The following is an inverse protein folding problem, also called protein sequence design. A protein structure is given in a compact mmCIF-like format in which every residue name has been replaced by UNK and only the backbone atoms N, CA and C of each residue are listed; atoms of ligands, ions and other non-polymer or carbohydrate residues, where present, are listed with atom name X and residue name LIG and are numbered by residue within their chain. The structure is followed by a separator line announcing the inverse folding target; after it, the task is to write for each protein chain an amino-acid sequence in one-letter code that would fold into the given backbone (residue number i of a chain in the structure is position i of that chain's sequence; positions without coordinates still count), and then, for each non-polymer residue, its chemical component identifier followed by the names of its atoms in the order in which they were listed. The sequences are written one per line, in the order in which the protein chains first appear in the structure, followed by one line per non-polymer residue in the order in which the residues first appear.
data_IF_937549507807
#
_entry.id   IF_937549507807
#
_cell.length_a   1.000
_cell.length_b   1.000
_cell.length_c   1.000
_cell.angle_alpha   90.00
_cell.angle_beta   90.00
_cell.angle_gamma   90.00
#
_symmetry.space_group_name_H-M   'P 1'
#
loop_
_entity.id
_entity.type
_entity.pdbx_description
1 polymer ?
#
# COMPACT_ATOMS: atom_id res chain seq x y z
N UNK A 1 5.95 -9.97 13.45
CA UNK A 1 6.68 -9.85 12.13
C UNK A 1 5.26 -8.47 11.88
N UNK A 2 5.86 -7.38 11.15
CA UNK A 2 4.64 -6.22 10.79
C UNK A 2 3.84 -6.91 9.81
N UNK A 3 2.60 -6.70 9.53
CA UNK A 3 1.60 -7.12 8.36
C UNK A 3 1.57 -5.93 7.90
N UNK A 4 1.45 -5.94 6.37
CA UNK A 4 0.88 -4.72 5.54
C UNK A 4 -0.65 -4.37 5.96
N UNK A 5 -1.26 -3.52 5.91
CA UNK A 5 -2.37 -2.96 5.95
C UNK A 5 -2.43 -2.22 4.90
N UNK A 6 -3.24 -3.22 3.59
CA UNK A 6 -3.58 -2.66 2.32
C UNK A 6 -4.88 -1.75 2.80
N UNK A 7 -5.63 -1.18 3.96
CA UNK A 7 -6.77 -0.49 4.13
C UNK A 7 -6.16 0.75 3.92
N UNK A 8 -4.85 1.56 4.69
CA UNK A 8 -4.11 2.22 4.65
C UNK A 8 -3.44 2.79 3.27
N UNK A 9 -2.93 1.78 2.46
CA UNK A 9 -2.45 2.02 1.01
C UNK A 9 -4.16 2.96 0.23
N UNK A 10 -5.30 1.85 0.42
CA UNK A 10 -6.38 2.51 -0.29
C UNK A 10 -6.91 3.56 0.37
N UNK A 11 -6.76 3.93 1.44
CA UNK A 11 -7.62 5.25 2.52
C UNK A 11 -6.29 6.16 1.69
N UNK A 12 -5.26 6.38 1.66
CA UNK A 12 -4.73 7.55 1.25
C UNK A 12 -4.75 8.02 0.11
N UNK A 13 -4.47 6.90 -1.48
CA UNK A 13 -5.07 6.80 -2.46
C UNK A 13 -6.19 7.57 -2.44
N UNK A 14 -7.88 7.22 -2.05
CA UNK A 14 -8.85 7.80 -2.06
C UNK A 14 -8.80 9.21 -1.39
N UNK A 15 -7.93 9.72 -0.06
CA UNK A 15 -7.84 10.92 0.56
C UNK A 15 -6.82 11.68 -0.74
N UNK A 16 -6.43 11.12 -1.41
CA UNK A 16 -5.66 12.45 -2.73
C UNK A 16 -6.65 11.91 -3.76
N UNK A 17 -7.66 11.83 -3.92
CA UNK A 17 -8.88 11.31 -5.04
C UNK A 17 -7.95 10.69 -6.15
N UNK A 18 -7.31 9.69 -6.13
CA UNK A 18 -7.16 8.87 -6.71
C UNK A 18 -7.50 7.79 -7.31
N UNK A 19 -7.72 7.19 -8.67
CA UNK A 19 -7.81 6.09 -9.04
C UNK A 19 -7.09 5.04 -8.81
N UNK A 20 -7.23 3.82 -8.70
CA UNK A 20 -6.32 2.37 -9.06
C UNK A 20 -5.69 2.71 -10.14
N UNK A 21 -6.17 2.92 -11.13
CA UNK A 21 -4.92 3.59 -12.60
C UNK A 21 -4.21 4.53 -12.52
N UNK A 22 -4.52 5.16 -11.99
CA UNK A 22 -3.50 6.87 -11.70
C UNK A 22 -2.33 5.99 -11.06
N UNK A 23 -2.94 4.89 -9.94
CA UNK A 23 -1.52 4.18 -8.92
C UNK A 23 -0.65 3.55 -9.87
N UNK A 24 -1.49 3.10 -10.50
CA UNK A 24 -0.89 2.23 -11.40
C UNK A 24 -0.01 2.64 -12.62
N UNK A 25 -0.19 3.76 -13.01
CA UNK A 25 0.62 5.13 -13.49
C UNK A 25 1.93 5.21 -12.77
N UNK A 26 1.30 5.51 -11.60
CA UNK A 26 2.54 6.21 -10.51
C UNK A 26 3.42 5.13 -10.46
N UNK A 27 3.22 3.91 -10.26
CA UNK A 27 3.94 2.43 -10.19
C UNK A 27 4.67 2.19 -11.62
N UNK A 28 4.29 2.95 -12.40
CA UNK A 28 4.86 2.09 -13.78
C UNK A 28 4.14 0.65 -14.16
N UNK A 29 3.24 0.39 -14.04
CA UNK A 29 2.72 -0.57 -14.42
C UNK A 29 1.36 -0.01 -15.39
N UNK A 30 1.39 -1.58 -16.89
CA UNK A 30 0.86 -1.19 -18.20
C UNK A 30 -0.80 -1.38 -17.99
N UNK A 31 -1.37 -0.93 -16.60
CA UNK A 31 -2.94 -1.21 -16.60
C UNK A 31 -3.43 -1.19 -15.12
N UNK A 32 -4.53 -0.86 -14.81
CA UNK A 32 -4.72 -0.67 -13.71
C UNK A 32 -5.02 -2.34 -12.90
N UNK A 33 -5.60 -3.03 -13.85
CA UNK A 33 -5.22 -4.88 -13.17
C UNK A 33 -4.26 -4.78 -12.11
N UNK A 34 -2.96 -5.08 -12.57
CA UNK A 34 -1.73 -5.10 -11.49
C UNK A 34 -1.95 -4.35 -10.11
N UNK A 35 -2.45 -3.55 -10.16
CA UNK A 35 -2.76 -2.56 -9.18
C UNK A 35 -3.84 -2.98 -8.31
N UNK A 36 -4.92 -3.02 -8.99
CA UNK A 36 -6.08 -3.73 -8.52
C UNK A 36 -6.02 -4.71 -7.56
N UNK A 37 -5.51 -5.95 -8.35
CA UNK A 37 -5.33 -7.03 -7.49
C UNK A 37 -4.28 -7.11 -5.99
N UNK A 38 -3.06 -6.14 -6.09
CA UNK A 38 -2.70 -5.81 -4.95
C UNK A 38 -3.14 -4.72 -3.86
N UNK A 39 -4.02 -4.15 -4.26
CA UNK A 39 -4.21 -3.37 -3.66
C UNK A 39 -6.14 -3.93 -2.95
N UNK A 40 -6.64 -5.34 -3.58
CA UNK A 40 -7.85 -6.10 -2.84
C UNK A 40 -7.19 -7.25 -2.42
N UNK A 41 -5.67 -7.29 -2.38
CA UNK A 41 -5.02 -8.73 -1.22
C UNK A 41 -5.06 -9.98 -2.23
N UNK A 42 -5.35 -10.20 -3.85
CA UNK A 42 -5.23 -11.11 -4.39
C UNK A 42 -3.74 -11.20 -5.13
N UNK A 43 -2.84 -10.25 -4.42
CA UNK A 43 -1.39 -10.11 -4.87
C UNK A 43 -0.69 -9.64 -4.07
N UNK A 44 0.23 -9.64 -3.46
CA UNK A 44 1.49 -9.13 -2.03
C UNK A 44 2.12 -7.72 -3.05
N UNK A 45 1.81 -6.41 -2.55
CA UNK A 45 3.17 -5.64 -3.08
C UNK A 45 4.29 -6.10 -3.03
N UNK A 46 4.97 -5.52 -3.57
CA UNK A 46 6.75 -5.52 -3.43
C UNK A 46 7.22 -4.57 -2.45
N UNK A 47 8.58 -5.24 -2.04
CA UNK A 47 8.58 -3.85 -1.22
C UNK A 47 9.08 -2.34 -2.24
N UNK A 48 9.48 -2.59 -3.18
CA UNK A 48 10.07 -1.56 -3.85
C UNK A 48 8.47 -0.54 -4.09
N UNK A 49 7.81 -1.16 -5.00
CA UNK A 49 6.07 -0.54 -4.43
C UNK A 49 5.98 -0.04 -3.45
N UNK A 50 5.83 -0.75 -2.05
CA UNK A 50 5.53 0.41 -1.16
C UNK A 50 6.40 1.28 -0.55
N UNK A 51 7.68 1.50 -1.13
CA UNK A 51 8.80 2.44 -1.10
C UNK A 51 8.20 3.93 -2.00
N UNK A 52 8.04 3.34 -3.70
CA UNK A 52 7.39 4.30 -4.11
C UNK A 52 6.13 5.11 -3.89
N UNK A 53 5.28 4.22 -3.36
CA UNK A 53 3.93 4.70 -2.75
C UNK A 53 4.36 5.65 -1.39
N UNK A 54 5.39 5.41 -0.40
CA UNK A 54 5.85 6.38 0.79
C UNK A 54 6.54 7.33 -0.09
N UNK A 55 7.40 7.60 -0.71
CA UNK A 55 8.00 8.65 -1.55
C UNK A 55 6.80 9.48 -2.17
N UNK A 56 5.91 8.99 -3.10
CA UNK A 56 4.77 9.70 -3.54
C UNK A 56 4.00 10.25 -2.73
N UNK A 57 3.36 9.97 -1.65
CA UNK A 57 2.45 10.65 -0.69
C UNK A 57 3.36 11.50 0.22
N UNK A 58 4.80 11.26 0.65
CA UNK A 58 5.61 11.98 1.46
C UNK A 58 5.36 11.34 3.23
N UNK A 59 4.78 9.71 2.94
CA UNK A 59 4.51 9.29 4.23
C UNK A 59 5.75 7.93 4.55
N UNK A 60 6.20 8.15 5.72
CA UNK A 60 7.39 7.02 5.83
C UNK A 60 6.67 5.46 5.48
N UNK A 61 7.24 4.90 5.58
CA UNK A 61 6.69 2.86 5.01
C UNK A 61 5.78 2.24 6.22
N UNK A 62 6.87 2.56 7.25
CA UNK A 62 5.96 2.11 8.22
C UNK A 62 4.59 2.42 8.84
N UNK A 63 4.03 3.71 8.35
CA UNK A 63 2.73 4.04 8.34
C UNK A 63 1.85 2.94 7.81
N UNK A 64 2.39 2.04 6.34
CA UNK A 64 1.45 1.14 5.45
C UNK A 64 1.33 -0.46 6.93
N UNK A 65 2.24 -0.48 7.59
CA UNK A 65 2.44 -1.53 8.80
C UNK A 65 1.40 -0.87 9.94
N UNK A 66 0.97 -2.82 10.39
CA UNK A 66 0.80 -2.90 11.69
C UNK A 66 1.38 -2.78 12.59
N UNK A 67 1.34 -2.41 13.99
CA UNK A 67 2.37 -2.59 14.72
C UNK A 67 1.67 -3.76 15.16
N UNK A 68 2.29 -4.99 15.32
CA UNK A 68 1.76 -6.52 15.91
C UNK A 68 2.55 -5.95 17.63
N UNK A 69 2.05 -5.10 18.64
CA UNK A 69 2.75 -5.34 19.83
C UNK A 69 2.23 -6.79 20.04
N UNK A 70 2.95 -7.89 20.10
CA UNK A 70 2.47 -8.97 20.60
C UNK A 70 1.67 -9.00 21.89
N UNK A 71 0.69 -9.32 21.96
CA UNK A 71 -0.26 -9.71 23.11
C UNK A 71 0.05 -10.89 23.65
N UNK A 72 0.98 -10.64 24.63
CA UNK A 72 1.88 -11.83 25.29
C UNK A 72 2.45 -11.26 26.33
N UNK A 73 1.53 -10.01 26.82
CA UNK A 73 1.46 -9.58 28.41
C UNK A 73 0.00 -10.55 29.17
N UNK A 74 0.14 -11.90 29.28
CA UNK A 74 -0.57 -11.76 30.56
C UNK A 74 0.52 -13.32 30.78
#
# INVERSE_FOLDING_TARGET
MSELNLEKIKQLRKKHKLSQGEMAEILGMKSLYPYHRKESGNQPFKAEEIHAIARYFGVEIEYFFNNSVAKNAI
#
